data_IF_095092585032
#
_entry.id   IF_095092585032
#
_cell.length_a   1.000
_cell.length_b   1.000
_cell.length_c   1.000
_cell.angle_alpha   90.00
_cell.angle_beta   90.00
_cell.angle_gamma   90.00
#
_symmetry.space_group_name_H-M   'P 1'
#
loop_
_entity.id
_entity.type
_entity.pdbx_description
1 polymer ?
#
# COMPACT_ATOMS: atom_id res chain seq x y z
N UNK A 1 7.31 -2.00 11.50
CA UNK A 1 7.90 -1.58 13.68
C UNK A 1 8.99 -1.48 13.39
N UNK A 2 10.10 -3.11 13.72
CA UNK A 2 10.80 -3.05 14.19
C UNK A 2 12.24 -2.41 13.51
N UNK A 3 12.22 -2.98 12.33
CA UNK A 3 13.24 -2.29 11.35
C UNK A 3 13.16 -0.71 11.31
N UNK A 4 11.86 0.05 11.14
CA UNK A 4 12.09 1.20 11.24
C UNK A 4 12.73 2.06 12.56
N UNK A 5 11.72 1.27 13.54
CA UNK A 5 12.22 2.14 14.75
C UNK A 5 13.87 1.77 14.85
N UNK A 6 14.37 0.64 14.73
CA UNK A 6 15.85 0.49 14.85
C UNK A 6 16.85 1.70 13.84
N UNK A 7 15.80 1.85 12.32
CA UNK A 7 16.79 2.67 11.30
C UNK A 7 16.38 3.89 12.57
N UNK A 8 15.58 4.70 12.63
CA UNK A 8 15.20 5.62 13.77
C UNK A 8 16.50 6.53 14.85
N UNK A 9 16.54 5.38 15.63
CA UNK A 9 17.43 5.16 16.64
C UNK A 9 18.65 5.48 15.99
N UNK A 10 18.93 4.31 14.93
CA UNK A 10 20.67 4.45 14.82
C UNK A 10 21.02 5.75 13.99
N UNK A 11 19.90 6.39 13.47
CA UNK A 11 19.77 7.81 12.52
C UNK A 11 19.97 8.72 13.63
N UNK A 12 19.27 9.11 14.84
CA UNK A 12 19.18 9.57 15.76
C UNK A 12 20.25 10.14 16.29
N UNK A 13 20.68 8.84 16.69
CA UNK A 13 22.61 8.43 17.17
C UNK A 13 23.70 9.29 16.22
N UNK A 14 23.81 9.29 15.16
CA UNK A 14 23.94 9.53 13.96
C UNK A 14 24.04 11.35 13.86
N UNK A 15 22.62 11.79 13.96
CA UNK A 15 22.57 13.10 13.81
C UNK A 15 22.68 14.24 15.00
N UNK A 16 22.97 13.17 16.15
CA UNK A 16 23.38 13.88 17.37
C UNK A 16 24.29 13.84 17.67
N UNK A 17 25.41 13.29 16.84
CA UNK A 17 27.19 13.33 17.14
C UNK A 17 27.10 14.30 15.80
N UNK A 18 26.27 14.92 15.11
CA UNK A 18 26.79 16.12 13.98
C UNK A 18 27.14 15.19 12.81
N UNK A 19 27.08 14.23 12.57
CA UNK A 19 27.96 13.21 10.98
C UNK A 19 26.73 14.38 10.61
N UNK A 20 25.97 14.41 10.59
CA UNK A 20 24.28 13.50 9.64
C UNK A 20 23.75 15.35 9.95
N UNK A 21 23.56 16.07 9.08
CA UNK A 21 22.89 17.34 9.22
C UNK A 21 21.55 17.12 8.57
N UNK A 22 20.13 17.77 9.36
CA UNK A 22 19.19 17.63 8.58
C UNK A 22 18.35 18.84 8.60
N UNK A 23 18.95 19.82 8.67
CA UNK A 23 18.83 21.31 7.96
C UNK A 23 18.53 21.73 6.62
N UNK A 24 19.17 20.68 5.59
CA UNK A 24 18.82 20.76 4.31
C UNK A 24 18.28 19.12 3.95
N UNK A 25 17.26 18.72 3.72
CA UNK A 25 16.77 17.44 3.32
C UNK A 25 16.41 17.60 1.86
N UNK A 26 16.42 16.57 0.77
CA UNK A 26 15.85 15.93 -0.25
C UNK A 26 14.77 15.05 -0.07
N UNK A 27 13.94 15.14 -0.77
CA UNK A 27 12.61 14.06 -0.33
C UNK A 27 12.65 13.40 -1.92
N UNK A 28 12.23 12.75 -2.46
CA UNK A 28 12.33 11.84 -3.92
C UNK A 28 11.25 10.60 -3.83
N UNK A 29 10.47 10.53 -4.81
CA UNK A 29 9.53 10.09 -5.78
C UNK A 29 9.82 8.63 -6.02
N UNK A 30 10.15 7.25 -5.74
CA UNK A 30 9.84 6.21 -6.87
C UNK A 30 9.28 5.13 -6.77
N UNK A 31 8.87 4.68 -8.05
CA UNK A 31 7.59 3.72 -7.73
C UNK A 31 8.17 2.40 -7.77
N UNK A 32 8.42 1.64 -6.86
CA UNK A 32 8.02 0.54 -6.63
C UNK A 32 7.22 -0.85 -6.91
N UNK A 33 7.66 -1.82 -8.03
CA UNK A 33 6.59 -2.66 -8.55
C UNK A 33 5.69 -3.57 -7.48
N UNK A 34 4.63 -3.97 -7.11
CA UNK A 34 3.98 -4.42 -5.98
C UNK A 34 3.97 -5.88 -6.69
N UNK A 35 4.00 -6.92 -5.73
CA UNK A 35 3.62 -8.39 -6.02
C UNK A 35 2.18 -8.67 -6.05
N UNK A 36 1.89 -7.75 -7.77
CA UNK A 36 0.13 -8.11 -8.19
C UNK A 36 0.53 -8.13 -9.89
N UNK A 37 0.30 -8.85 -10.59
CA UNK A 37 -0.06 -8.99 -11.50
C UNK A 37 -1.48 -8.23 -12.30
N UNK A 38 -1.30 -7.45 -13.61
CA UNK A 38 -2.30 -6.58 -14.07
C UNK A 38 -3.65 -7.34 -13.78
N UNK A 39 -3.81 -8.89 -14.00
CA UNK A 39 -4.67 -10.11 -14.10
C UNK A 39 -5.82 -10.16 -12.81
N UNK A 40 -5.33 -9.27 -11.83
CA UNK A 40 -5.34 -9.45 -10.21
C UNK A 40 -6.63 -8.48 -10.36
N UNK A 41 -6.51 -7.36 -10.65
CA UNK A 41 -7.06 -6.31 -10.34
C UNK A 41 -8.98 -6.37 -11.20
N UNK A 42 -9.82 -6.48 -10.44
CA UNK A 42 -11.17 -6.82 -10.30
C UNK A 42 -12.00 -5.51 -10.18
N UNK A 43 -13.23 -5.25 -10.48
CA UNK A 43 -14.07 -4.42 -10.29
C UNK A 43 -14.85 -4.59 -9.52
N UNK A 44 -16.11 -3.68 -8.58
CA UNK A 44 -16.85 -4.10 -7.99
C UNK A 44 -17.63 -5.27 -7.96
N UNK A 45 -18.42 -5.08 -9.29
CA UNK A 45 -19.44 -6.48 -9.51
C UNK A 45 -18.46 -8.05 -9.17
N UNK A 46 -17.47 -7.67 -10.08
CA UNK A 46 -16.85 -9.48 -9.86
C UNK A 46 -15.70 -9.69 -8.77
N UNK A 47 -15.63 -8.23 -8.03
CA UNK A 47 -15.59 -8.45 -6.68
C UNK A 47 -16.56 -9.16 -5.46
N UNK A 48 -17.82 -8.65 -5.72
CA UNK A 48 -19.15 -8.94 -4.91
C UNK A 48 -19.23 -10.82 -5.32
N UNK A 49 -19.03 -11.21 -7.18
CA UNK A 49 -19.41 -12.34 -7.33
C UNK A 49 -18.65 -13.45 -7.05
N UNK A 50 -17.11 -13.05 -7.08
CA UNK A 50 -16.04 -13.51 -6.16
C UNK A 50 -15.96 -14.03 -4.64
N UNK A 51 -16.35 -13.02 -3.93
CA UNK A 51 -16.65 -12.96 -2.43
C UNK A 51 -18.00 -13.96 -2.24
N UNK A 52 -19.01 -14.10 -3.01
CA UNK A 52 -19.88 -15.01 -2.73
C UNK A 52 -19.80 -15.98 -2.98
N UNK A 53 -19.01 -16.40 -4.12
CA UNK A 53 -18.50 -17.79 -4.53
C UNK A 53 -17.36 -18.14 -2.94
N UNK A 54 -15.92 -17.53 -3.06
CA UNK A 54 -15.63 -17.89 -1.93
C UNK A 54 -16.19 -18.28 -0.38
N UNK A 55 -17.22 -17.33 0.08
CA UNK A 55 -17.94 -17.27 1.05
C UNK A 55 -18.81 -18.85 0.60
N UNK A 56 -19.51 -19.02 -0.30
CA UNK A 56 -20.08 -20.73 -0.45
C UNK A 56 -19.02 -21.34 -0.13
N UNK A 57 -17.71 -21.71 -0.86
CA UNK A 57 -16.85 -22.64 -0.90
C UNK A 57 -16.06 -22.66 0.49
N UNK A 58 -16.22 -21.91 1.26
CA UNK A 58 -15.58 -21.99 2.74
C UNK A 58 -16.93 -22.87 3.52
N UNK A 59 -18.19 -22.05 3.46
CA UNK A 59 -19.15 -23.22 4.28
C UNK A 59 -19.02 -24.53 3.96
N UNK A 60 -18.94 -25.30 2.81
CA UNK A 60 -19.17 -26.16 1.99
C UNK A 60 -17.83 -27.29 2.62
N UNK A 61 -16.84 -26.62 2.15
CA UNK A 61 -15.79 -27.40 3.51
C UNK A 61 -15.94 -27.42 4.59
N UNK A 62 -16.15 -26.59 5.54
CA UNK A 62 -16.79 -26.51 6.68
C UNK A 62 -17.61 -27.40 6.99
N UNK A 63 -18.44 -27.63 6.24
CA UNK A 63 -19.54 -28.79 6.23
C UNK A 63 -18.78 -30.17 6.30
N UNK A 64 -17.74 -30.27 4.82
CA UNK A 64 -17.40 -31.71 4.43
C UNK A 64 -16.61 -32.47 5.96
N UNK A 65 -15.70 -31.03 6.50
CA UNK A 65 -15.07 -31.53 7.67
C UNK A 65 -15.48 -31.57 8.96
N UNK A 66 -16.54 -31.25 9.33
CA UNK A 66 -17.61 -31.66 10.34
C UNK A 66 -18.50 -32.98 10.03
N UNK A 67 -18.59 -33.89 8.93
CA UNK A 67 -19.08 -34.78 8.63
C UNK A 67 -18.33 -35.86 8.49
N UNK A 68 -17.29 -35.74 8.30
CA UNK A 68 -16.55 -36.82 7.96
C UNK A 68 -15.01 -36.32 8.97
N UNK A 69 -14.62 -37.05 9.92
CA UNK A 69 -13.40 -36.74 10.63
C UNK A 69 -12.62 -38.04 10.45
N UNK A 70 -12.54 -38.34 9.06
CA UNK A 70 -11.30 -39.57 9.11
C UNK A 70 -10.14 -39.10 8.85
N UNK A 71 -8.96 -39.94 9.28
CA UNK A 71 -8.03 -39.44 9.42
C UNK A 71 -7.30 -39.55 8.44
N UNK A 72 -7.04 -40.14 7.19
CA UNK A 72 -6.57 -40.11 5.97
C UNK A 72 -6.80 -39.16 5.11
N UNK A 73 -7.93 -38.56 5.06
CA UNK A 73 -8.37 -37.49 3.95
C UNK A 73 -8.02 -36.13 4.92
N UNK A 74 -7.60 -35.98 6.43
CA UNK A 74 -8.09 -35.04 7.14
C UNK A 74 -6.91 -33.58 6.28
N UNK A 75 -5.71 -34.36 6.77
CA UNK A 75 -4.56 -33.23 5.62
C UNK A 75 -5.27 -32.55 4.52
N UNK A 76 -5.60 -33.44 3.36
CA UNK A 76 -5.97 -32.81 2.41
C UNK A 76 -7.25 -31.97 2.43
N UNK A 77 -8.24 -32.41 3.20
CA UNK A 77 -8.90 -31.59 3.47
C UNK A 77 -8.77 -30.31 4.65
N UNK A 78 -7.82 -30.19 4.99
CA UNK A 78 -7.48 -29.08 6.01
C UNK A 78 -6.86 -27.90 4.68
N UNK A 79 -6.05 -28.19 4.04
CA UNK A 79 -5.36 -27.67 3.14
C UNK A 79 -6.35 -26.96 2.12
N UNK A 80 -7.26 -27.85 1.59
CA UNK A 80 -8.44 -27.17 1.02
C UNK A 80 -9.59 -26.15 1.73
N UNK A 81 -9.56 -25.99 2.80
CA UNK A 81 -10.57 -25.47 3.54
C UNK A 81 -9.58 -23.86 3.79
N UNK A 82 -8.19 -24.34 4.35
CA UNK A 82 -6.96 -23.26 4.20
C UNK A 82 -6.91 -22.21 3.05
N UNK A 83 -6.42 -23.12 1.85
CA UNK A 83 -7.23 -22.19 0.48
C UNK A 83 -8.22 -21.72 0.23
N UNK A 84 -9.40 -22.10 0.69
CA UNK A 84 -11.00 -21.30 0.58
C UNK A 84 -10.83 -20.03 1.03
N UNK A 85 -10.36 -20.27 2.58
CA UNK A 85 -10.52 -18.87 3.81
C UNK A 85 -9.54 -18.07 3.26
N UNK A 86 -7.98 -18.68 2.77
CA UNK A 86 -7.00 -17.99 2.56
C UNK A 86 -7.82 -16.63 1.17
N UNK A 87 -8.83 -17.38 0.00
CA UNK A 87 -9.11 -16.81 -1.25
C UNK A 87 -10.33 -15.86 -0.43
N UNK A 88 -11.02 -16.17 0.08
CA UNK A 88 -12.42 -15.58 0.98
C UNK A 88 -11.18 -13.97 1.38
N UNK A 89 -10.11 -13.99 1.86
CA UNK A 89 -9.53 -13.15 2.87
C UNK A 89 -8.88 -11.69 2.18
N UNK A 90 -8.57 -12.29 1.28
CA UNK A 90 -7.76 -12.11 -0.13
C UNK A 90 -9.50 -11.15 -0.47
N UNK A 91 -10.17 -11.85 -1.26
CA UNK A 91 -11.58 -11.10 -1.48
C UNK A 91 -12.04 -9.88 -0.91
N UNK A 92 -12.42 -10.01 0.15
CA UNK A 92 -12.19 -9.20 1.39
C UNK A 92 -11.36 -7.86 1.54
N UNK A 93 -10.11 -8.56 1.30
CA UNK A 93 -9.13 -7.03 1.51
C UNK A 93 -9.34 -5.94 0.24
N UNK A 94 -9.47 -6.93 -0.83
CA UNK A 94 -9.78 -6.23 -2.36
C UNK A 94 -11.16 -5.49 -2.05
N UNK A 95 -12.03 -6.35 -1.45
CA UNK A 95 -13.43 -5.13 -1.15
C UNK A 95 -12.86 -3.87 -0.70
N UNK A 96 -12.65 -4.19 0.41
CA UNK A 96 -12.24 -2.98 1.49
C UNK A 96 -11.01 -1.73 0.52
N UNK A 97 -10.20 -2.16 0.29
CA UNK A 97 -9.42 -1.33 -0.65
C UNK A 97 -10.70 -0.65 -1.95
N UNK A 98 -11.20 -1.79 -1.92
CA UNK A 98 -11.75 -0.36 -3.29
C UNK A 98 -12.73 0.18 -2.51
N UNK A 99 -13.26 0.00 -1.51
CA UNK A 99 -14.37 1.49 -1.04
C UNK A 99 -13.55 2.36 -0.50
N UNK A 100 -12.29 2.32 0.08
CA UNK A 100 -11.36 3.16 0.10
C UNK A 100 -10.57 3.81 -1.25
N UNK A 101 -10.81 3.44 -2.13
CA UNK A 101 -10.26 3.68 -3.30
C UNK A 101 -11.65 5.11 -4.16
N UNK A 102 -12.71 4.49 -4.03
CA UNK A 102 -14.58 5.07 -4.29
C UNK A 102 -14.37 6.15 -2.94
N UNK A 103 -13.90 6.11 -1.81
CA UNK A 103 -14.11 7.45 -0.60
C UNK A 103 -13.04 8.77 -1.30
N UNK A 104 -11.95 7.80 -1.62
CA UNK A 104 -10.63 9.14 -2.26
C UNK A 104 -11.36 9.80 -3.60
N UNK A 105 -12.00 8.82 -4.31
CA UNK A 105 -11.95 9.62 -5.63
C UNK A 105 -13.54 10.52 -5.38
N UNK A 106 -14.40 10.26 -4.15
CA UNK A 106 -15.20 11.21 -3.96
C UNK A 106 -14.81 12.33 -3.14
N UNK A 107 -13.56 12.55 -2.70
CA UNK A 107 -13.31 13.73 -1.55
C UNK A 107 -12.36 14.56 -2.89
N UNK A 108 -11.29 13.48 -3.77
CA UNK A 108 -10.97 14.40 -4.52
C UNK A 108 -11.72 15.41 -5.37
N UNK A 109 -12.75 14.54 -5.77
CA UNK A 109 -14.52 15.09 -6.68
C UNK A 109 -14.72 16.85 -6.40
N UNK A 110 -15.09 16.11 -4.54
CA UNK A 110 -15.73 17.36 -3.92
C UNK A 110 -14.39 18.60 -4.02
N UNK A 111 -13.08 18.67 -3.45
CA UNK A 111 -11.96 19.47 -3.52
C UNK A 111 -12.00 20.36 -5.40
N UNK A 112 -12.60 19.17 -6.30
CA UNK A 112 -11.93 20.11 -7.74
C UNK A 112 -13.45 20.43 -7.83
N UNK A 113 -14.36 20.45 -7.33
CA UNK A 113 -15.63 21.35 -8.29
C UNK A 113 -15.54 22.53 -8.60
N UNK A 114 -14.44 23.01 -9.32
CA UNK A 114 -14.01 23.98 -10.23
C UNK A 114 -13.48 23.74 -11.58
N UNK A 115 -13.26 22.42 -11.73
CA UNK A 115 -12.75 21.56 -13.09
C UNK A 115 -13.65 20.44 -13.74
N UNK A 116 -13.69 20.66 -15.07
CA UNK A 116 -14.78 19.53 -15.57
C UNK A 116 -14.13 18.49 -15.16
N UNK A 117 -15.10 17.42 -14.97
CA UNK A 117 -15.10 16.10 -14.22
C UNK A 117 -14.15 15.08 -15.52
N UNK A 118 -12.94 15.11 -15.14
CA UNK A 118 -11.96 14.05 -16.26
C UNK A 118 -12.99 13.27 -15.99
N UNK A 119 -13.27 12.58 -17.45
CA UNK A 119 -13.92 10.84 -17.20
C UNK A 119 -13.05 9.69 -16.50
N UNK A 120 -12.67 9.14 -15.47
CA UNK A 120 -12.56 8.79 -14.91
C UNK A 120 -12.46 7.11 -14.80
N UNK A 121 -11.44 6.19 -15.22
CA UNK A 121 -12.55 4.56 -15.55
C UNK A 121 -12.75 4.31 -14.01
N UNK A 122 -13.67 3.73 -14.08
CA UNK A 122 -13.92 2.76 -12.93
C UNK A 122 -12.82 2.39 -11.93
N UNK A 123 -13.24 2.12 -10.68
CA UNK A 123 -11.83 1.77 -9.49
C UNK A 123 -11.95 -0.09 -9.77
N UNK A 124 -10.72 -0.17 -9.57
CA UNK A 124 -10.47 -1.31 -9.29
C UNK A 124 -9.48 -2.21 -8.23
N UNK A 125 -9.16 -2.92 -7.39
CA UNK A 125 -8.55 -3.53 -6.87
C UNK A 125 -8.23 -5.06 -6.96
N UNK A 126 -6.59 -5.09 -6.32
CA UNK A 126 -6.24 -6.31 -6.56
C UNK A 126 -6.21 -7.57 -5.81
N UNK A 127 -6.62 -8.92 -6.39
CA UNK A 127 -7.21 -9.60 -5.22
C UNK A 127 -5.99 -9.97 -4.33
N UNK A 128 -4.89 -10.30 -5.37
CA UNK A 128 -3.06 -10.37 -4.75
C UNK A 128 -2.44 -9.60 -3.71
N UNK A 129 -2.72 -8.06 -4.06
CA UNK A 129 -2.01 -7.17 -2.88
C UNK A 129 -3.34 -6.12 -3.19
N UNK A 130 -4.51 -5.88 -2.41
CA UNK A 130 -5.20 -5.07 -2.32
C UNK A 130 -4.93 -3.63 -2.07
N UNK A 131 -3.46 -3.46 -1.57
CA UNK A 131 -3.16 -1.85 -1.45
C UNK A 131 -2.36 -1.69 -2.71
N UNK A 132 -1.97 -2.51 -3.31
CA UNK A 132 -1.24 -1.92 -4.83
C UNK A 132 -1.93 -1.57 -5.31
N UNK A 133 -1.74 -0.18 -6.10
CA UNK A 133 -2.10 1.01 -6.98
C UNK A 133 -1.35 0.75 -8.66
N UNK A 134 -2.59 0.91 -9.66
CA UNK A 134 -2.00 0.99 -11.07
C UNK A 134 -1.01 2.64 -11.00
N UNK A 135 0.01 2.78 -10.95
CA UNK A 135 0.64 3.86 -11.60
C UNK A 135 1.53 4.00 -12.80
N UNK A 136 2.00 4.96 -13.00
CA UNK A 136 2.67 5.41 -14.45
C UNK A 136 4.59 5.05 -13.59
N UNK A 137 4.90 4.21 -14.33
CA UNK A 137 6.32 3.76 -14.41
C UNK A 137 7.55 5.36 -14.52
N UNK A 138 8.89 4.72 -14.58
CA UNK A 138 9.56 5.47 -15.02
C UNK A 138 10.06 5.58 -16.65
N UNK A 139 9.41 3.89 -17.06
CA UNK A 139 9.84 3.88 -18.36
C UNK A 139 8.41 4.10 -19.13
N UNK A 140 7.66 4.74 -18.75
CA UNK A 140 6.20 5.47 -19.29
C UNK A 140 5.51 4.50 -19.01
N UNK A 141 5.34 2.70 -18.70
CA UNK A 141 4.73 1.80 -18.84
C UNK A 141 3.76 2.11 -17.59
N UNK A 142 2.18 1.36 -17.76
CA UNK A 142 1.26 1.22 -16.26
C UNK A 142 1.89 -0.24 -15.29
N UNK A 143 1.81 0.04 -14.24
CA UNK A 143 2.04 -1.48 -13.23
C UNK A 143 1.47 -1.06 -11.97
N UNK A 144 0.85 -2.38 -11.34
CA UNK A 144 0.79 -2.78 -10.08
C UNK A 144 1.74 -2.29 -9.40
N UNK A 145 2.06 -0.71 -8.16
CA UNK A 145 2.77 -0.31 -8.02
C UNK A 145 2.85 0.62 -6.38
N UNK A 146 3.71 0.57 -5.41
CA UNK A 146 3.87 1.57 -4.66
C UNK A 146 4.60 2.50 -4.90
N UNK A 147 4.53 3.75 -3.98
CA UNK A 147 4.76 5.20 -4.51
C UNK A 147 5.80 5.23 -3.42
N UNK A 148 7.18 4.69 -3.18
CA UNK A 148 8.04 4.93 -2.19
C UNK A 148 8.64 6.31 -2.14
N UNK A 149 8.97 7.31 -0.84
CA UNK A 149 9.41 8.47 -0.53
C UNK A 149 10.93 8.00 0.30
N UNK A 150 11.41 8.80 -0.44
CA UNK A 150 13.37 8.84 0.10
C UNK A 150 13.10 9.76 0.48
N UNK A 151 13.73 10.18 2.30
CA UNK A 151 13.98 11.23 2.45
C UNK A 151 15.62 11.45 2.92
N UNK A 152 16.20 12.32 2.56
CA UNK A 152 17.72 12.37 2.11
C UNK A 152 18.33 13.57 2.80
N UNK A 153 19.28 13.30 4.15
CA UNK A 153 19.86 14.46 4.76
C UNK A 153 21.03 14.74 3.10
N UNK A 154 21.00 16.33 2.64
CA UNK A 154 21.27 17.01 1.88
C UNK A 154 23.12 16.91 1.93
N UNK A 155 23.03 17.18 3.23
CA UNK A 155 24.83 16.80 3.57
C UNK A 155 25.11 15.32 4.10
N UNK A 156 26.28 14.93 3.08
CA UNK A 156 26.72 13.67 3.38
C UNK A 156 25.86 12.66 3.31
N UNK A 157 24.51 13.04 2.21
CA UNK A 157 23.76 11.92 1.42
C UNK A 157 23.33 10.39 2.09
N UNK A 158 23.02 11.11 3.20
CA UNK A 158 22.44 9.80 4.46
C UNK A 158 20.85 9.77 4.01
N UNK A 159 20.04 8.49 3.86
CA UNK A 159 18.80 8.14 3.89
C UNK A 159 18.67 8.26 5.57
N UNK A 160 17.70 9.41 5.81
CA UNK A 160 16.70 9.62 7.45
C UNK A 160 15.55 8.85 7.10
N UNK A 161 15.12 8.51 6.33
CA UNK A 161 13.53 8.32 6.13
C UNK A 161 13.06 7.34 4.71
N UNK A 162 11.89 6.49 5.12
CA UNK A 162 11.64 5.68 4.02
C UNK A 162 10.11 5.87 4.11
N UNK A 163 9.33 6.29 3.54
CA UNK A 163 7.56 6.19 3.59
C UNK A 163 7.23 5.40 1.93
N UNK A 164 6.19 4.38 2.54
CA UNK A 164 5.66 3.70 1.59
C UNK A 164 4.06 4.23 1.41
N UNK A 165 3.26 4.80 0.13
CA UNK A 165 1.98 4.82 0.30
C UNK A 165 1.70 4.53 -1.41
N UNK A 166 0.33 4.31 -1.09
CA UNK A 166 -0.37 3.70 -2.58
C UNK A 166 -1.04 4.83 -3.18
N UNK A 167 -0.85 6.39 -3.02
CA UNK A 167 -0.76 7.77 -3.88
C UNK A 167 0.25 7.45 -5.33
N UNK A 168 -0.32 7.71 -6.34
CA UNK A 168 0.03 7.47 -7.66
C UNK A 168 1.12 9.07 -8.04
N UNK A 169 0.38 10.25 -7.14
CA UNK A 169 1.32 11.30 -7.55
C UNK A 169 1.80 11.78 -6.35
N UNK A 170 2.88 12.10 -6.33
CA UNK A 170 3.88 12.94 -4.76
C UNK A 170 3.30 13.89 -4.24
N UNK A 171 2.44 14.85 -5.25
CA UNK A 171 1.75 15.86 -4.87
C UNK A 171 0.73 15.55 -3.49
N UNK A 172 1.55 16.51 -2.41
CA UNK A 172 0.53 16.53 -0.81
C UNK A 172 1.25 15.62 -0.36
N UNK A 173 2.74 14.95 -0.70
CA UNK A 173 3.19 13.43 0.16
C UNK A 173 4.73 15.10 0.85
N UNK A 174 5.05 16.01 0.53
CA UNK A 174 6.08 17.08 0.74
C UNK A 174 5.46 17.10 2.22
N UNK A 175 4.61 17.97 2.39
CA UNK A 175 4.23 18.02 4.03
C UNK A 175 4.38 16.98 4.89
N UNK A 176 3.47 15.97 4.82
CA UNK A 176 3.86 14.49 5.58
C UNK A 176 5.28 13.99 5.78
N UNK A 177 6.15 14.61 4.85
CA UNK A 177 7.72 13.89 4.56
C UNK A 177 8.27 14.62 5.88
N UNK A 178 8.16 16.14 5.91
CA UNK A 178 8.56 17.77 6.85
C UNK A 178 8.26 16.67 7.90
N UNK A 179 6.92 16.39 8.49
CA UNK A 179 6.01 16.39 9.83
C UNK A 179 6.73 15.07 10.14
N UNK A 180 7.13 13.77 9.70
CA UNK A 180 7.84 12.76 9.88
C UNK A 180 9.23 12.88 9.96
N UNK A 181 9.87 13.48 9.41
CA UNK A 181 11.71 14.05 9.98
C UNK A 181 11.30 14.93 11.16
N UNK A 182 10.47 15.63 11.30
CA UNK A 182 9.81 16.63 12.78
C UNK A 182 9.74 15.81 14.24
N UNK A 183 8.76 14.38 13.58
CA UNK A 183 8.41 13.47 14.54
C UNK A 183 9.38 12.70 15.16
N UNK A 184 10.44 12.28 14.08
CA UNK A 184 11.55 11.32 14.67
C UNK A 184 12.59 11.55 15.22
N UNK A 185 13.02 12.58 14.92
CA UNK A 185 14.41 13.82 15.10
C UNK A 185 14.15 15.06 16.28
N UNK A 186 12.89 15.29 16.71
CA UNK A 186 12.42 16.81 17.00
C UNK A 186 13.66 17.66 15.99
N UNK A 187 13.56 17.73 14.88
CA UNK A 187 14.35 18.98 14.01
C UNK A 187 13.38 19.42 13.01
N UNK A 188 13.14 20.59 12.51
CA UNK A 188 12.31 20.92 11.93
C UNK A 188 13.57 21.64 10.62
N UNK A 189 13.57 21.00 9.00
CA UNK A 189 14.55 20.98 8.19
C UNK A 189 14.27 22.89 7.47
N UNK A 190 15.27 23.40 7.52
CA UNK A 190 15.46 25.20 7.06
C UNK A 190 14.89 25.02 5.88
N UNK A 191 15.51 24.08 4.74
CA UNK A 191 15.26 23.69 3.39
C UNK A 191 14.80 22.51 3.02
N UNK A 192 13.72 22.36 2.47
CA UNK A 192 13.27 21.22 1.94
C UNK A 192 13.47 21.15 0.33
N UNK A 193 14.14 20.17 -0.72
CA UNK A 193 14.41 20.07 -2.02
C UNK A 193 13.48 18.51 -2.30
N UNK A 194 12.29 19.11 -3.03
CA UNK A 194 11.82 18.12 -3.85
C UNK A 194 11.19 18.42 -5.96
N UNK A 195 10.78 17.18 -6.63
CA UNK A 195 10.57 17.71 -7.66
C UNK A 195 9.66 18.26 -7.65
#
# INVERSE_FOLDING_TARGET
PFLDSLQSRSMAGVIASGTVDVQSVAVDGLRLRASAGSGSFRSAERLEELYAAAKEAVKELRAEVEADPGAAERRAKARRKAAAEDRLRRVEGARQALAEIEQRHQEEAREQRRKEPRRRKPPRASTSDPQARVMKMADGGYRPAFNVQIKTAVKGSHIIGVSVTNYSSDRNLLVPAVDEIRQRYGVEPERVLAD
#
